data_IF_352051008783
#
_entry.id   IF_352051008783
#
_cell.length_a   1.000
_cell.length_b   1.000
_cell.length_c   1.000
_cell.angle_alpha   90.00
_cell.angle_beta   90.00
_cell.angle_gamma   90.00
#
_symmetry.space_group_name_H-M   'P 1'
#
loop_
_entity.id
_entity.type
_entity.pdbx_description
1 polymer ?
#
# COMPACT_ATOMS: atom_id res chain seq x y z
N UNK A 1 19.32 13.00 6.42
CA UNK A 1 19.12 13.99 7.59
C UNK A 1 18.19 12.97 8.57
N UNK A 2 18.50 12.62 9.52
CA UNK A 2 17.59 11.56 10.15
C UNK A 2 16.59 12.54 11.12
N UNK A 3 15.61 11.61 10.63
CA UNK A 3 14.17 12.08 11.88
C UNK A 3 14.68 11.48 13.00
N UNK A 4 15.79 12.07 14.25
CA UNK A 4 16.02 11.73 15.56
C UNK A 4 15.36 12.08 16.29
N UNK A 5 14.50 11.03 17.17
CA UNK A 5 14.18 11.47 18.45
C UNK A 5 14.50 9.97 19.11
N UNK A 6 15.73 10.10 20.26
CA UNK A 6 16.14 9.05 20.69
C UNK A 6 14.92 8.85 22.28
N UNK A 7 14.12 7.75 21.95
CA UNK A 7 12.77 7.62 23.00
C UNK A 7 13.07 6.25 23.62
N UNK A 8 13.52 5.88 24.81
CA UNK A 8 13.42 4.70 25.47
C UNK A 8 12.53 4.44 26.29
N UNK A 9 11.80 3.84 25.45
CA UNK A 9 10.24 2.97 26.68
C UNK A 9 10.36 1.81 25.90
N UNK A 10 9.39 0.94 26.77
CA UNK A 10 9.40 -0.43 26.46
C UNK A 10 7.78 -0.63 25.93
N UNK A 11 7.73 -1.06 24.83
CA UNK A 11 6.00 -0.98 23.78
C UNK A 11 5.31 -2.19 25.44
N UNK A 12 4.05 -0.85 25.05
CA UNK A 12 2.86 -1.28 26.24
C UNK A 12 2.37 -2.43 25.14
N UNK A 13 1.77 -3.25 25.88
CA UNK A 13 1.76 -4.69 25.16
C UNK A 13 0.15 -4.13 24.32
N UNK A 14 -0.40 -4.05 23.31
CA UNK A 14 -1.26 -3.89 23.27
C UNK A 14 -2.23 -5.46 23.00
N UNK A 15 -3.14 -5.92 23.28
CA UNK A 15 -4.00 -6.61 23.12
C UNK A 15 -4.78 -6.74 21.91
N UNK A 16 -4.85 -7.34 21.56
CA UNK A 16 -5.27 -7.83 20.01
C UNK A 16 -7.43 -7.80 20.60
N UNK A 17 -8.39 -6.96 19.71
CA UNK A 17 -9.42 -7.08 20.12
C UNK A 17 -9.90 -8.19 18.69
N UNK A 18 -10.58 -9.37 18.91
CA UNK A 18 -11.19 -10.30 18.22
C UNK A 18 -12.44 -9.20 17.83
N UNK A 19 -12.20 -8.82 16.51
CA UNK A 19 -13.45 -8.29 15.64
C UNK A 19 -13.26 -9.02 14.64
N UNK A 20 -14.32 -9.96 14.39
CA UNK A 20 -14.44 -10.76 13.06
C UNK A 20 -15.57 -10.40 12.20
N UNK A 21 -15.53 -9.56 11.13
CA UNK A 21 -16.28 -10.37 9.95
C UNK A 21 -15.39 -10.85 9.01
N UNK A 22 -15.76 -12.59 8.74
CA UNK A 22 -14.59 -12.95 8.26
C UNK A 22 -13.20 -13.20 8.56
N UNK A 23 -11.95 -13.70 8.24
CA UNK A 23 -10.74 -13.52 8.76
C UNK A 23 -10.03 -12.34 9.00
N UNK A 24 -10.58 -10.92 9.63
CA UNK A 24 -9.99 -10.13 9.55
C UNK A 24 -9.78 -9.96 11.17
N UNK A 25 -8.67 -9.23 11.62
CA UNK A 25 -7.82 -9.16 12.98
C UNK A 25 -7.53 -7.52 13.25
N UNK A 26 -8.40 -7.12 14.45
CA UNK A 26 -7.90 -5.39 14.63
C UNK A 26 -7.02 -5.30 15.53
N UNK A 27 -6.14 -4.52 14.93
CA UNK A 27 -4.98 -4.32 16.37
C UNK A 27 -5.16 -2.81 16.37
N UNK A 28 -4.86 -2.67 17.61
CA UNK A 28 -4.68 -0.92 17.86
C UNK A 28 -3.37 -0.68 17.76
N UNK A 29 -2.57 0.47 17.38
CA UNK A 29 -1.18 0.39 16.68
C UNK A 29 -0.62 2.15 17.31
N UNK A 30 -0.37 2.48 18.10
CA UNK A 30 -0.01 3.53 19.11
C UNK A 30 1.51 3.90 18.11
N UNK A 31 1.31 4.98 17.66
CA UNK A 31 2.81 5.98 16.83
C UNK A 31 3.44 6.75 17.50
N UNK A 32 4.61 6.07 17.82
CA UNK A 32 5.78 7.10 18.17
C UNK A 32 6.05 8.11 17.11
N UNK A 33 5.68 7.93 16.14
CA UNK A 33 6.76 8.54 14.64
C UNK A 33 6.02 9.55 14.62
N UNK A 34 4.68 9.23 14.65
CA UNK A 34 3.59 10.18 13.94
C UNK A 34 2.55 10.68 15.57
N UNK A 35 3.00 10.21 16.73
CA UNK A 35 2.28 10.62 17.20
C UNK A 35 0.60 10.67 17.92
N UNK A 36 0.59 9.68 17.44
CA UNK A 36 -1.25 8.89 17.27
C UNK A 36 -1.74 7.51 16.89
N UNK A 37 -2.60 7.13 17.37
CA UNK A 37 -2.85 5.93 17.22
C UNK A 37 -3.81 5.57 16.02
N UNK A 38 -3.89 4.38 15.75
CA UNK A 38 -4.65 3.92 14.25
C UNK A 38 -4.72 2.11 14.24
N UNK A 39 -5.89 1.54 13.54
CA UNK A 39 -5.98 -0.09 13.26
C UNK A 39 -5.71 0.05 12.15
N UNK A 40 -4.77 -1.06 12.69
CA UNK A 40 -3.93 -2.29 11.71
C UNK A 40 -4.80 -3.61 11.80
N UNK A 41 -5.54 -3.72 10.47
CA UNK A 41 -6.82 -5.04 10.31
C UNK A 41 -5.82 -5.96 9.49
N UNK A 42 -5.60 -7.06 9.84
CA UNK A 42 -5.05 -8.17 9.11
C UNK A 42 -6.13 -8.92 8.99
N UNK A 43 -6.17 -9.62 7.54
CA UNK A 43 -6.60 -10.80 7.00
C UNK A 43 -5.78 -11.87 6.84
N UNK A 44 -6.42 -13.16 7.44
CA UNK A 44 -5.22 -14.30 6.96
C UNK A 44 -6.42 -15.36 6.18
N UNK A 45 -5.51 -16.37 5.77
CA UNK A 45 -6.00 -16.57 3.74
C UNK A 45 -6.89 -18.06 5.48
N UNK A 46 -7.80 -19.05 3.69
CA UNK A 46 -8.06 -19.82 4.08
C UNK A 46 -6.59 -20.85 4.70
N UNK A 47 -7.64 -21.64 5.69
CA UNK A 47 -6.70 -22.35 6.16
C UNK A 47 -5.46 -22.01 7.19
N UNK A 48 -5.53 -20.76 7.69
CA UNK A 48 -4.20 -20.01 8.05
C UNK A 48 -4.23 -21.38 9.47
N UNK A 49 -2.56 -21.82 9.80
CA UNK A 49 -2.16 -22.05 11.07
C UNK A 49 -0.99 -21.20 11.62
N UNK A 50 -1.62 -20.44 12.67
CA UNK A 50 -0.80 -19.80 13.14
C UNK A 50 0.24 -20.26 14.43
N UNK A 51 -0.58 -21.54 14.84
CA UNK A 51 0.88 -22.71 15.75
C UNK A 51 1.44 -23.66 14.76
N UNK A 52 1.54 -23.78 13.01
CA UNK A 52 2.33 -24.63 12.41
C UNK A 52 3.87 -24.47 12.16
N UNK A 53 4.52 -24.98 11.77
CA UNK A 53 5.40 -24.46 10.91
C UNK A 53 5.37 -23.42 9.56
N UNK A 54 4.42 -23.32 8.61
CA UNK A 54 3.86 -22.62 7.61
C UNK A 54 3.99 -21.32 7.91
N UNK A 55 5.04 -20.33 6.80
CA UNK A 55 5.22 -18.55 6.94
C UNK A 55 4.54 -18.39 6.07
N UNK A 56 3.89 -17.34 6.17
CA UNK A 56 2.86 -16.29 4.83
C UNK A 56 3.61 -14.99 4.25
N UNK A 57 4.08 -15.51 3.28
CA UNK A 57 4.52 -14.01 2.78
C UNK A 57 2.99 -12.60 3.04
N UNK A 58 3.57 -11.18 3.15
CA UNK A 58 3.08 -10.71 3.43
C UNK A 58 2.76 -8.84 1.97
N UNK A 59 1.51 -8.90 2.09
CA UNK A 59 0.94 -7.77 1.61
C UNK A 59 0.52 -6.23 2.64
N UNK A 60 1.11 -5.34 2.53
CA UNK A 60 0.94 -4.21 3.51
C UNK A 60 0.22 -3.23 2.66
N UNK A 61 -1.19 -2.79 2.78
CA UNK A 61 -2.05 -1.85 1.98
C UNK A 61 -2.25 -0.24 3.00
N UNK A 62 -2.38 0.45 2.55
CA UNK A 62 -2.50 1.66 3.11
C UNK A 62 -4.32 2.00 2.91
N UNK A 63 -4.77 2.79 3.71
CA UNK A 63 -6.05 3.11 3.71
C UNK A 63 -6.72 1.43 4.33
N UNK A 64 -6.02 1.13 5.28
CA UNK A 64 -6.98 0.08 5.45
C UNK A 64 -8.43 -0.43 5.98
N UNK A 65 -8.94 0.62 6.58
CA UNK A 65 -10.81 1.12 6.48
C UNK A 65 -11.27 0.73 5.04
N UNK A 66 -11.01 1.07 4.05
CA UNK A 66 -11.75 0.88 2.78
C UNK A 66 -11.63 -0.93 2.19
N UNK A 67 -10.94 -1.67 2.62
CA UNK A 67 -10.20 -2.90 2.14
C UNK A 67 -11.18 -3.98 2.49
N UNK A 68 -11.75 -4.27 3.70
CA UNK A 68 -12.33 -5.68 3.78
C UNK A 68 -13.56 -4.93 3.65
N UNK A 69 -13.85 -4.27 5.01
CA UNK A 69 -15.69 -3.72 4.87
C UNK A 69 -16.41 -2.19 4.42
N UNK A 70 -17.07 -2.85 3.34
CA UNK A 70 -18.20 -1.48 3.09
C UNK A 70 -18.23 -0.64 4.15
N UNK A 71 -18.95 -1.24 5.32
CA UNK A 71 -19.19 -0.08 6.13
C UNK A 71 -18.08 0.87 6.88
N UNK A 72 -16.76 0.42 7.05
CA UNK A 72 -15.88 1.30 7.47
C UNK A 72 -15.00 1.75 6.36
N UNK A 73 -15.78 1.72 4.61
CA UNK A 73 -15.18 2.58 3.69
C UNK A 73 -15.93 3.96 3.60
N UNK A 74 -14.40 4.85 3.29
CA UNK A 74 -14.89 6.13 3.08
C UNK A 74 -16.26 6.31 1.79
N UNK A 75 -16.51 5.54 0.69
CA UNK A 75 -17.46 6.12 -0.02
C UNK A 75 -18.13 4.72 0.41
N UNK A 76 -18.93 3.93 1.21
CA UNK A 76 -19.44 3.05 1.17
C UNK A 76 -18.98 1.71 0.66
N UNK A 77 -18.48 1.37 -0.31
CA UNK A 77 -17.45 0.25 -0.73
C UNK A 77 -16.09 0.44 -0.45
N UNK A 78 -15.71 -0.93 -0.31
CA UNK A 78 -14.40 -1.59 0.13
C UNK A 78 -14.34 -2.24 -1.52
N UNK A 79 -12.59 -2.56 -1.34
CA UNK A 79 -11.79 -3.42 -2.40
C UNK A 79 -12.22 -4.44 -2.40
N UNK A 80 -12.72 -5.22 -1.57
CA UNK A 80 -13.17 -6.71 -1.26
C UNK A 80 -11.82 -7.94 -1.21
N UNK A 81 -10.82 -7.14 -0.57
CA UNK A 81 -9.75 -7.79 -0.67
C UNK A 81 -9.24 -9.54 -0.03
N UNK A 82 -10.18 -9.39 1.20
CA UNK A 82 -10.45 -10.51 1.52
C UNK A 82 -11.02 -11.64 0.99
N UNK A 83 -12.19 -11.44 0.16
CA UNK A 83 -12.75 -12.21 -0.79
C UNK A 83 -11.91 -12.92 -2.18
N UNK A 84 -11.45 -11.42 -2.65
CA UNK A 84 -10.36 -11.37 -4.00
C UNK A 84 -9.48 -12.93 -3.21
N UNK A 85 -8.54 -12.38 -2.46
CA UNK A 85 -7.46 -13.12 -1.83
C UNK A 85 -7.87 -14.40 -1.90
N UNK A 86 -8.74 -15.21 -1.36
CA UNK A 86 -9.24 -16.20 -0.77
C UNK A 86 -9.83 -17.09 -1.77
N UNK A 87 -10.42 -16.25 -3.12
CA UNK A 87 -10.96 -16.96 -4.12
C UNK A 87 -10.02 -17.18 -5.09
N UNK A 88 -8.73 -16.62 -4.98
CA UNK A 88 -7.78 -16.27 -6.05
C UNK A 88 -6.92 -17.88 -5.36
N UNK A 89 -6.59 -17.61 -3.96
CA UNK A 89 -5.88 -19.08 -3.60
C UNK A 89 -6.71 -20.37 -3.32
N UNK A 90 -8.20 -20.41 -3.43
CA UNK A 90 -8.89 -21.66 -3.86
C UNK A 90 -8.77 -21.71 -5.49
N UNK A 91 -8.65 -20.87 -6.40
CA UNK A 91 -8.15 -21.28 -7.49
C UNK A 91 -6.95 -21.41 -7.80
N UNK A 92 -6.21 -21.69 -6.44
CA UNK A 92 -4.26 -22.29 -6.81
C UNK A 92 -3.68 -21.36 -7.87
N UNK A 93 -4.21 -19.65 -8.04
CA UNK A 93 -3.54 -18.93 -8.43
C UNK A 93 -2.20 -18.19 -8.34
N UNK A 94 -2.60 -18.06 -6.34
CA UNK A 94 -1.90 -17.72 -5.65
C UNK A 94 -1.87 -18.23 -4.43
N UNK A 95 -0.07 -18.51 -4.14
CA UNK A 95 -0.01 -18.73 -2.64
C UNK A 95 -0.76 -17.97 -1.50
N UNK A 96 -0.98 -18.80 -0.11
CA UNK A 96 -1.96 -18.18 0.81
C UNK A 96 -0.62 -16.96 1.45
N UNK A 97 -1.14 -15.87 1.47
CA UNK A 97 -0.62 -14.81 1.80
C UNK A 97 -1.26 -14.12 3.13
N UNK A 98 -0.88 -13.47 3.90
CA UNK A 98 -1.05 -12.52 4.93
C UNK A 98 -1.36 -10.95 4.48
N UNK A 99 -2.80 -10.40 4.50
CA UNK A 99 -2.90 -9.18 4.08
C UNK A 99 -2.84 -7.83 5.31
N UNK A 100 -1.97 -6.81 5.21
CA UNK A 100 -2.49 -6.17 6.15
C UNK A 100 -2.83 -5.04 5.98
N UNK A 101 -3.91 -4.30 6.68
CA UNK A 101 -4.73 -3.15 6.02
C UNK A 101 -4.21 -2.15 7.24
N UNK A 102 -3.41 -1.05 6.63
CA UNK A 102 -3.05 0.33 7.67
C UNK A 102 -4.10 0.78 7.45
N UNK A 103 -5.03 1.47 8.79
CA UNK A 103 -5.95 2.80 8.53
C UNK A 103 -5.14 3.92 8.23
N UNK A 104 -6.24 4.88 7.82
CA UNK A 104 -5.34 6.29 7.93
C UNK A 104 -6.09 7.45 8.91
N UNK A 105 -5.79 8.25 9.46
CA UNK A 105 -5.97 9.11 9.93
C UNK A 105 -6.42 10.17 9.42
N UNK A 106 -7.30 11.28 10.18
CA UNK A 106 -7.86 12.39 9.97
C UNK A 106 -6.56 13.56 9.63
N UNK A 107 -5.00 13.03 9.75
CA UNK A 107 -4.07 13.62 8.97
C UNK A 107 -3.35 12.75 7.51
N UNK A 108 -3.97 11.50 7.57
CA UNK A 108 -4.23 11.26 5.93
C UNK A 108 -3.45 11.84 4.61
N UNK A 109 -3.70 13.22 4.69
CA UNK A 109 -2.94 13.90 3.61
C UNK A 109 -1.29 14.35 4.29
N UNK A 110 -1.16 15.20 5.75
CA UNK A 110 0.34 15.32 6.13
C UNK A 110 1.05 14.10 6.14
N UNK A 111 -0.02 12.79 6.27
CA UNK A 111 1.30 11.60 6.46
C UNK A 111 1.55 10.70 5.43
N UNK A 112 0.45 11.16 4.34
CA UNK A 112 1.30 10.56 2.80
C UNK A 112 1.32 11.26 2.04
N UNK A 113 1.80 13.11 2.48
CA UNK A 113 2.63 13.44 1.37
C UNK A 113 3.81 13.86 1.72
N UNK A 114 5.33 13.19 1.51
CA UNK A 114 6.49 13.50 1.93
C UNK A 114 6.96 15.18 1.46
N UNK A 115 6.46 15.42 0.73
CA UNK A 115 6.76 16.94 -0.03
C UNK A 115 6.15 18.24 0.32
N UNK A 116 7.25 19.47 0.59
CA UNK A 116 6.36 20.60 0.85
C UNK A 116 5.07 20.86 0.14
N UNK A 117 4.15 20.94 0.84
CA UNK A 117 3.03 21.62 0.19
C UNK A 117 2.44 23.22 0.56
N UNK A 118 1.83 23.98 -0.26
CA UNK A 118 1.46 25.24 -0.24
C UNK A 118 -0.18 25.22 0.30
N UNK A 119 -0.45 23.92 0.49
CA UNK A 119 -1.83 23.69 0.65
C UNK A 119 -1.96 23.34 2.16
N UNK A 120 -3.12 24.20 2.74
CA UNK A 120 -3.25 24.41 4.41
C UNK A 120 -3.50 23.41 4.72
N UNK A 121 -4.30 22.30 4.28
CA UNK A 121 -4.63 20.80 4.92
C UNK A 121 -3.20 20.17 4.98
N UNK A 122 -1.82 20.22 4.15
CA UNK A 122 -0.67 19.59 4.10
C UNK A 122 0.20 20.46 4.77
N UNK A 123 -0.19 21.41 5.67
CA UNK A 123 1.02 22.06 6.57
C UNK A 123 1.94 21.10 7.45
N UNK A 124 3.17 21.37 7.16
CA UNK A 124 4.39 20.66 7.57
C UNK A 124 3.71 19.05 7.99
N UNK A 125 4.11 18.61 6.10
CA UNK A 125 4.06 17.55 5.80
C UNK A 125 4.91 16.56 6.58
N UNK A 126 4.36 15.56 6.49
CA UNK A 126 5.28 14.24 7.53
C UNK A 126 5.55 12.83 6.50
N UNK A 127 5.07 12.59 5.59
CA UNK A 127 5.51 11.49 4.24
C UNK A 127 6.35 11.42 4.49
N UNK A 128 7.79 12.33 4.25
CA UNK A 128 9.13 11.69 5.07
C UNK A 128 9.38 10.53 6.36
N UNK A 129 8.20 10.42 7.51
CA UNK A 129 8.71 9.51 8.16
C UNK A 129 7.73 8.51 7.70
N UNK A 130 7.39 8.26 6.80
CA UNK A 130 6.22 7.11 6.85
C UNK A 130 7.20 5.62 6.04
N UNK A 131 7.75 5.55 5.84
CA UNK A 131 9.18 4.35 5.40
C UNK A 131 9.42 4.10 6.91
N UNK A 132 9.77 4.81 7.35
CA UNK A 132 10.40 4.73 9.13
C UNK A 132 8.78 3.76 9.82
N UNK A 133 8.02 4.72 9.79
CA UNK A 133 6.63 4.31 10.51
C UNK A 133 6.59 2.54 10.39
N UNK A 134 6.88 2.88 8.59
CA UNK A 134 6.13 1.35 8.32
C UNK A 134 7.16 0.33 8.99
N UNK A 135 8.63 0.56 8.94
CA UNK A 135 9.90 -0.62 9.00
C UNK A 135 9.91 -1.07 10.86
N UNK A 136 9.39 0.71 11.35
CA UNK A 136 9.67 0.50 12.99
C UNK A 136 8.67 0.21 13.41
N UNK A 137 7.35 0.50 13.33
CA UNK A 137 6.44 0.14 14.20
C UNK A 137 5.10 -0.80 13.53
N UNK A 138 4.89 -0.72 12.38
CA UNK A 138 4.46 -1.55 11.81
C UNK A 138 4.72 -3.47 11.52
N UNK A 139 5.70 -3.31 10.73
CA UNK A 139 6.16 -4.61 10.31
C UNK A 139 7.08 -5.18 11.23
N UNK A 140 7.85 -4.36 12.97
CA UNK A 140 7.62 -5.58 14.13
C UNK A 140 6.04 -5.62 14.28
N UNK A 141 4.77 -5.38 14.40
CA UNK A 141 3.56 -5.31 15.30
C UNK A 141 3.80 -6.79 14.51
N UNK A 142 3.72 -6.90 13.15
CA UNK A 142 3.13 -8.01 12.15
C UNK A 142 4.28 -9.39 12.60
N UNK A 143 5.53 -9.03 12.35
CA UNK A 143 5.96 -10.32 12.76
C UNK A 143 6.62 -10.75 13.65
N UNK A 144 5.99 -10.09 15.00
CA UNK A 144 5.82 -10.41 16.14
C UNK A 144 4.65 -11.43 16.55
N UNK A 145 3.47 -10.99 15.87
CA UNK A 145 2.39 -12.07 15.96
C UNK A 145 1.79 -12.91 15.17
N UNK A 146 2.08 -12.83 13.96
CA UNK A 146 2.63 -13.11 12.63
C UNK A 146 3.14 -14.36 12.45
N UNK A 147 3.38 -15.49 11.75
CA UNK A 147 4.12 -16.58 11.22
C UNK A 147 4.56 -15.94 9.55
N UNK A 148 5.07 -14.95 9.55
CA UNK A 148 5.27 -14.27 7.89
C UNK A 148 6.67 -14.56 7.73
N UNK A 149 6.88 -14.86 6.77
CA UNK A 149 8.10 -14.75 5.81
C UNK A 149 8.75 -13.26 5.86
N UNK A 150 9.81 -13.42 6.09
CA UNK A 150 11.04 -11.99 5.91
C UNK A 150 11.60 -11.94 4.48
N UNK A 151 11.95 -11.10 4.36
CA UNK A 151 12.92 -10.79 2.83
C UNK A 151 11.78 -10.05 1.69
N UNK A 152 13.05 -8.97 0.53
CA UNK A 152 11.84 -8.18 0.00
C UNK A 152 11.10 -9.22 -1.12
N UNK A 153 11.31 -10.55 -1.31
CA UNK A 153 10.57 -11.45 -2.47
C UNK A 153 9.32 -11.77 -1.24
N UNK A 154 9.16 -12.02 -0.25
CA UNK A 154 7.79 -12.46 0.52
C UNK A 154 7.59 -10.81 1.15
N UNK A 155 7.46 -9.44 1.08
CA UNK A 155 6.82 -8.49 1.16
C UNK A 155 6.53 -7.69 0.71
N UNK A 156 4.72 -7.08 0.24
CA UNK A 156 4.51 -6.14 -0.64
C UNK A 156 4.36 -5.24 -0.10
N UNK A 157 4.07 -3.86 -0.42
CA UNK A 157 3.24 -2.63 -0.10
C UNK A 157 2.56 -1.90 -1.48
N UNK A 158 1.25 -1.44 -0.95
CA UNK A 158 0.22 -0.98 -1.74
C UNK A 158 -0.65 0.28 -1.19
N UNK A 159 -1.24 0.85 -1.76
CA UNK A 159 -2.55 1.56 -1.91
C UNK A 159 -2.87 2.85 -3.32
N UNK A 160 -3.98 3.51 -3.20
CA UNK A 160 -4.17 4.07 -4.22
C UNK A 160 -4.30 5.64 -3.73
N UNK A 161 -4.72 6.33 -4.99
CA UNK A 161 -4.42 7.75 -4.88
C UNK A 161 -3.02 8.53 -4.07
N UNK A 162 -3.76 8.98 -2.64
CA UNK A 162 -2.44 9.47 -1.49
C UNK A 162 -1.66 8.91 -1.10
N UNK A 163 -2.52 7.20 -1.00
CA UNK A 163 -1.75 5.68 -0.56
C UNK A 163 -0.65 5.86 -1.66
N UNK A 164 -1.42 5.41 -3.04
CA UNK A 164 -0.16 4.98 -4.31
C UNK A 164 1.34 5.83 -4.14
N UNK A 165 0.96 7.26 -4.03
CA UNK A 165 2.05 8.46 -3.70
C UNK A 165 3.16 8.05 -2.90
N UNK A 166 2.77 6.92 -1.21
CA UNK A 166 3.71 7.26 -0.40
C UNK A 166 4.09 5.56 -0.76
N UNK A 167 3.69 5.09 -1.51
CA UNK A 167 3.88 3.80 -1.71
C UNK A 167 4.78 3.52 -2.37
N UNK A 168 4.87 4.51 -3.78
CA UNK A 168 5.84 4.77 -4.59
C UNK A 168 7.49 5.81 -3.46
N UNK A 169 7.10 6.61 -2.59
CA UNK A 169 7.95 6.98 -2.06
C UNK A 169 8.53 6.63 -1.11
N UNK A 170 7.93 5.23 -0.55
CA UNK A 170 8.58 4.80 0.86
C UNK A 170 9.39 3.68 -0.06
N UNK A 171 9.27 2.98 -1.34
CA UNK A 171 9.89 2.29 -2.45
C UNK A 171 11.66 3.25 -2.27
N UNK A 172 11.36 4.55 -2.91
CA UNK A 172 12.48 5.56 -3.33
C UNK A 172 13.25 5.44 -1.74
N UNK A 173 12.81 5.73 -0.92
CA UNK A 173 13.47 5.96 0.73
C UNK A 173 13.96 4.66 1.37
N UNK A 174 13.12 3.45 0.66
CA UNK A 174 13.76 2.48 1.44
C UNK A 174 13.63 1.51 0.35
N UNK A 175 14.53 1.74 -0.15
CA UNK A 175 15.02 0.31 -0.88
C UNK A 175 15.17 -1.26 -0.46
N UNK A 176 14.67 -2.30 -1.09
CA UNK A 176 15.18 -3.56 -0.61
C UNK A 176 14.37 -3.75 0.45
N UNK A 177 13.27 -3.29 0.83
CA UNK A 177 12.06 -3.36 1.80
C UNK A 177 11.38 -4.11 1.17
N UNK A 178 10.76 -3.88 0.52
CA UNK A 178 9.70 -4.67 -0.54
C UNK A 178 10.04 -4.58 -2.01
N UNK A 179 10.06 -6.18 -2.13
CA UNK A 179 9.72 -6.78 -3.66
C UNK A 179 8.87 -6.49 -4.26
N UNK A 180 7.66 -6.27 -3.82
CA UNK A 180 6.52 -6.19 -4.65
C UNK A 180 5.85 -4.96 -4.05
N UNK A 181 4.90 -3.71 -5.19
CA UNK A 181 4.61 -2.54 -5.02
C UNK A 181 2.96 -2.74 -6.29
N UNK A 182 2.03 -2.37 -5.46
CA UNK A 182 0.77 -2.17 -5.85
C UNK A 182 0.34 -0.81 -5.96
N UNK A 183 0.47 -0.23 -7.24
CA UNK A 183 0.01 1.52 -7.02
C UNK A 183 -1.07 1.16 -7.67
N UNK A 184 -2.03 1.96 -6.99
CA UNK A 184 -3.52 2.37 -8.04
C UNK A 184 -3.41 3.79 -7.69
N UNK A 185 -4.08 4.29 -8.80
CA UNK A 185 -4.14 5.49 -9.53
C UNK A 185 -3.90 6.82 -8.48
N UNK A 186 -2.31 6.95 -8.64
CA UNK A 186 -1.35 7.11 -7.55
C UNK A 186 -1.36 9.03 -7.60
N UNK A 187 -1.34 9.62 -6.73
CA UNK A 187 -1.28 11.19 -6.72
C UNK A 187 -0.03 11.53 -7.12
N UNK A 188 0.17 11.15 -8.15
CA UNK A 188 1.97 11.68 -8.93
C UNK A 188 2.14 13.21 -9.33
N UNK A 189 1.15 14.02 -8.97
CA UNK A 189 0.90 15.14 -9.46
C UNK A 189 1.05 16.33 -8.22
N UNK A 190 1.43 15.70 -7.11
CA UNK A 190 1.70 16.39 -5.87
C UNK A 190 3.15 17.21 -6.24
N UNK A 191 2.79 18.31 -5.57
CA UNK A 191 4.26 18.84 -5.39
C UNK A 191 5.21 19.02 -7.11
N UNK A 192 4.46 19.57 -8.10
CA UNK A 192 4.77 19.63 -9.16
C UNK A 192 5.56 18.32 -10.00
N UNK A 193 4.97 16.90 -9.66
CA UNK A 193 5.16 15.75 -9.63
C UNK A 193 6.84 15.69 -9.30
N UNK A 194 7.50 15.76 -8.04
CA UNK A 194 8.09 15.60 -7.80
C UNK A 194 8.53 14.15 -7.67
N UNK A 195 7.94 13.49 -7.61
CA UNK A 195 7.94 11.72 -7.08
C UNK A 195 8.59 11.11 -8.71
N UNK A 196 8.17 12.11 -9.71
CA UNK A 196 8.65 11.59 -11.16
C UNK A 196 10.43 11.87 -11.24
N UNK A 197 10.54 12.79 -10.66
CA UNK A 197 12.27 13.68 -11.09
C UNK A 197 12.82 12.70 -9.86
N UNK A 198 12.33 12.42 -9.05
CA UNK A 198 13.08 11.17 -8.05
C UNK A 198 13.40 9.90 -8.71
N UNK A 199 11.57 9.36 -8.92
CA UNK A 199 11.86 8.09 -9.65
C UNK A 199 13.01 7.80 -10.79
N UNK A 200 13.28 9.02 -11.67
CA UNK A 200 14.40 8.97 -12.73
C UNK A 200 15.76 9.06 -12.24
N UNK A 201 15.81 8.89 -10.86
CA UNK A 201 17.41 8.56 -10.46
C UNK A 201 17.18 7.60 -9.31
N UNK A 202 16.26 6.73 -10.14
CA UNK A 202 15.98 5.52 -8.77
C UNK A 202 16.63 4.27 -9.62
N UNK A 203 17.55 3.43 -9.47
CA UNK A 203 17.50 2.36 -9.66
C UNK A 203 17.48 1.04 -9.34
N UNK A 204 16.91 1.15 -7.97
CA UNK A 204 16.49 -0.14 -6.85
C UNK A 204 15.23 -0.43 -6.80
N UNK A 205 14.70 -0.58 -8.08
CA UNK A 205 13.47 -0.99 -8.35
C UNK A 205 12.89 -2.47 -7.98
N UNK A 206 11.60 -3.02 -7.34
CA UNK A 206 11.35 -4.25 -6.66
C UNK A 206 11.36 -5.46 -8.11
N UNK A 207 10.63 -6.80 -7.48
CA UNK A 207 10.91 -7.74 -8.69
C UNK A 207 9.75 -7.52 -9.25
N UNK A 208 8.50 -6.90 -8.27
CA UNK A 208 7.40 -7.08 -9.49
C UNK A 208 6.85 -5.54 -8.99
N UNK A 209 6.13 -4.76 -9.91
CA UNK A 209 5.31 -3.81 -9.76
C UNK A 209 3.84 -3.86 -10.75
N UNK A 210 3.29 -3.52 -10.06
CA UNK A 210 1.81 -3.29 -10.89
C UNK A 210 1.35 -2.01 -10.37
N UNK A 211 0.54 -1.23 -11.60
CA UNK A 211 0.85 -0.06 -11.57
C UNK A 211 -0.98 0.28 -12.48
N UNK A 212 -1.95 0.62 -11.92
CA UNK A 212 -3.29 0.81 -12.09
C UNK A 212 -3.47 2.27 -12.31
N UNK A 213 -4.43 2.41 -13.23
CA UNK A 213 -5.23 3.90 -13.34
C UNK A 213 -6.37 3.61 -14.04
N UNK A 214 -7.75 4.94 -14.30
CA UNK A 214 -8.67 4.51 -14.98
C UNK A 214 -8.37 5.76 -15.94
N UNK A 215 -9.65 5.83 -17.11
CA UNK A 215 -9.36 7.71 -17.97
C UNK A 215 -10.38 8.09 -17.43
N UNK A 216 -10.71 8.30 -16.43
CA UNK A 216 -11.83 9.27 -15.85
C UNK A 216 -11.51 9.17 -14.55
N UNK A 217 -10.78 9.55 -13.59
CA UNK A 217 -10.09 9.80 -12.67
C UNK A 217 -10.43 11.40 -11.94
N UNK A 218 -10.93 12.62 -12.41
CA UNK A 218 -11.12 13.78 -12.17
C UNK A 218 -12.22 14.18 -12.46
N UNK A 219 -12.91 13.33 -13.27
CA UNK A 219 -14.20 13.63 -14.52
C UNK A 219 -14.06 14.86 -14.62
N UNK A 220 -13.29 15.18 -15.73
CA UNK A 220 -12.95 16.34 -16.14
C UNK A 220 -12.01 15.90 -16.96
N UNK A 221 -12.24 16.20 -18.49
CA UNK A 221 -10.93 15.43 -19.55
C UNK A 221 -9.86 16.08 -19.83
N UNK A 222 -9.13 17.44 -19.65
CA UNK A 222 -8.17 17.56 -19.58
C UNK A 222 -7.31 17.17 -18.73
N UNK A 223 -7.79 17.07 -17.14
CA UNK A 223 -7.48 16.85 -15.79
C UNK A 223 -6.99 15.38 -15.82
N UNK A 224 -7.75 14.48 -16.44
CA UNK A 224 -7.99 12.91 -16.59
C UNK A 224 -6.74 12.63 -17.39
N UNK A 225 -6.76 13.36 -18.78
CA UNK A 225 -5.62 13.73 -19.55
C UNK A 225 -4.42 13.79 -18.90
N UNK A 226 -4.24 14.23 -18.02
CA UNK A 226 -2.91 14.76 -17.06
C UNK A 226 -2.47 13.98 -16.35
N UNK A 227 -3.74 13.29 -15.42
CA UNK A 227 -3.44 11.84 -15.00
C UNK A 227 -3.16 10.79 -15.56
N UNK A 228 -3.14 10.27 -16.85
CA UNK A 228 -2.91 9.41 -17.30
C UNK A 228 -1.52 9.68 -18.07
N UNK A 229 -1.38 10.60 -18.44
CA UNK A 229 0.14 11.04 -19.05
C UNK A 229 0.57 10.94 -17.84
N UNK A 230 1.02 11.34 -16.24
CA UNK A 230 1.86 11.23 -15.61
C UNK A 230 1.72 9.42 -15.62
N UNK A 231 1.21 8.71 -14.95
CA UNK A 231 0.86 7.23 -15.16
C UNK A 231 1.83 6.60 -16.17
N UNK A 232 1.89 6.96 -17.38
CA UNK A 232 2.68 6.83 -18.25
C UNK A 232 4.22 6.81 -18.48
N UNK A 233 4.21 8.61 -18.12
CA UNK A 233 5.41 9.07 -17.73
C UNK A 233 6.24 8.06 -16.91
N UNK A 234 5.52 7.57 -15.89
CA UNK A 234 6.02 6.80 -14.34
C UNK A 234 6.41 5.26 -15.63
N UNK A 235 5.53 4.76 -16.16
CA UNK A 235 5.93 3.49 -16.58
C UNK A 235 6.69 3.64 -17.62
N UNK A 236 6.78 4.59 -18.41
CA UNK A 236 8.40 4.58 -18.87
C UNK A 236 9.72 5.26 -18.52
N UNK A 237 9.58 5.52 -17.05
CA UNK A 237 10.44 5.66 -16.15
C UNK A 237 11.02 4.03 -15.41
N UNK A 238 10.12 3.40 -15.22
CA UNK A 238 10.13 1.69 -14.81
C UNK A 238 10.98 0.92 -15.64
N UNK A 239 10.50 1.34 -17.16
CA UNK A 239 11.14 0.55 -18.15
C UNK A 239 12.39 0.71 -18.65
N UNK A 240 12.99 2.08 -18.58
CA UNK A 240 14.09 2.26 -19.05
C UNK A 240 14.85 2.28 -17.82
N UNK A 241 14.52 2.11 -16.43
CA UNK A 241 15.24 1.31 -15.41
C UNK A 241 15.31 -0.48 -15.23
N UNK A 242 14.61 -1.10 -17.00
CA UNK A 242 14.74 -2.50 -17.43
C UNK A 242 13.72 -3.25 -16.61
N UNK A 243 12.58 -2.93 -16.05
CA UNK A 243 11.34 -3.49 -15.40
C UNK A 243 10.75 -4.16 -16.83
N UNK A 244 10.58 -5.35 -17.10
CA UNK A 244 10.55 -6.15 -18.46
C UNK A 244 8.81 -6.29 -17.88
N UNK A 245 8.00 -7.00 -18.99
CA UNK A 245 6.51 -7.46 -18.52
C UNK A 245 6.63 -8.41 -17.51
N UNK A 246 7.85 -8.92 -17.15
CA UNK A 246 7.87 -9.89 -16.03
C UNK A 246 7.72 -9.41 -14.72
N UNK A 247 8.43 -7.89 -14.87
CA UNK A 247 8.65 -6.93 -13.74
C UNK A 247 7.57 -5.52 -13.25
N UNK A 248 7.37 -5.02 -14.58
CA UNK A 248 5.81 -4.12 -14.57
C UNK A 248 4.73 -4.67 -15.30
N UNK A 249 3.56 -4.51 -14.54
CA UNK A 249 2.34 -4.93 -15.30
C UNK A 249 1.66 -3.30 -14.99
N UNK A 250 0.94 -2.59 -16.26
CA UNK A 250 0.54 -1.60 -16.17
C UNK A 250 -1.15 -1.64 -16.63
N UNK A 251 -1.89 -1.43 -16.21
CA UNK A 251 -3.42 -1.64 -16.29
C UNK A 251 -3.92 0.24 -16.49
N UNK A 252 -4.29 0.85 -17.49
CA UNK A 252 -4.81 2.05 -17.85
C UNK A 252 -6.43 1.48 -18.44
N UNK A 253 -7.59 1.34 -17.68
CA UNK A 253 -8.55 0.76 -17.77
C UNK A 253 -9.33 2.29 -18.73
N UNK A 254 -10.12 1.98 -19.40
CA UNK A 254 -11.04 2.61 -20.14
C UNK A 254 -11.89 3.33 -19.37
N UNK A 255 -12.69 4.33 -19.29
CA UNK A 255 -13.81 5.32 -18.57
C UNK A 255 -13.97 4.66 -16.99
N UNK A 256 -13.29 4.16 -16.90
CA UNK A 256 -13.10 3.67 -14.83
C UNK A 256 -12.35 5.30 -14.10
N UNK A 257 -13.37 5.35 -12.79
CA UNK A 257 -13.16 6.59 -12.16
C UNK A 257 -12.25 6.24 -10.98
N UNK A 258 -12.36 7.39 -10.42
CA UNK A 258 -11.46 7.47 -8.89
C UNK A 258 -12.31 6.99 -7.57
N UNK A 259 -12.14 5.33 -7.71
CA UNK A 259 -12.95 5.09 -6.70
C UNK A 259 -12.77 3.55 -6.26
N UNK A 260 -12.89 3.01 -4.91
CA UNK A 260 -12.90 2.05 -4.54
C UNK A 260 -13.07 0.80 -4.81
N UNK A 261 -14.33 0.96 -5.85
CA UNK A 261 -15.22 -0.03 -6.70
C UNK A 261 -14.38 -0.81 -8.11
N UNK A 262 -13.52 0.56 -8.98
CA UNK A 262 -12.67 0.52 -9.69
C UNK A 262 -11.33 0.22 -9.14
N UNK A 263 -11.13 0.25 -8.03
CA UNK A 263 -9.64 -0.11 -7.69
C UNK A 263 -9.82 -1.91 -7.24
N UNK A 264 -11.16 -2.16 -6.85
CA UNK A 264 -11.75 -3.92 -6.67
C UNK A 264 -11.65 -4.26 -7.70
N UNK A 265 -12.08 -4.02 -8.94
CA UNK A 265 -12.11 -4.54 -10.21
C UNK A 265 -10.41 -4.72 -10.76
N UNK A 266 -9.62 -4.00 -10.40
CA UNK A 266 -8.60 -4.41 -11.08
C UNK A 266 -7.47 -5.40 -9.84
N UNK A 267 -7.85 -5.24 -8.56
CA UNK A 267 -7.12 -6.19 -7.70
C UNK A 267 -6.68 -7.38 -7.69
N UNK A 268 -7.93 -8.40 -8.63
CA UNK A 268 -8.06 -9.89 -8.92
C UNK A 268 -6.66 -10.02 -9.77
N UNK A 269 -6.11 -8.95 -11.05
CA UNK A 269 -5.20 -8.95 -11.65
C UNK A 269 -3.76 -8.38 -11.49
N UNK A 270 -4.18 -7.48 -10.24
CA UNK A 270 -3.08 -6.98 -9.48
C UNK A 270 -2.33 -8.36 -8.43
N UNK A 271 -2.99 -8.56 -8.07
CA UNK A 271 -2.82 -9.87 -6.45
C UNK A 271 -1.97 -11.07 -7.72
N UNK A 272 -2.80 -11.67 -8.22
CA UNK A 272 -2.36 -12.38 -9.12
C UNK A 272 -0.86 -12.41 -9.57
N UNK A 273 -0.64 -10.99 -10.97
CA UNK A 273 0.83 -10.29 -11.22
C UNK A 273 1.96 -10.62 -10.17
N UNK A 274 1.30 -10.38 -8.62
CA UNK A 274 2.08 -9.66 -7.93
C UNK A 274 2.85 -11.05 -7.12
N UNK A 275 1.63 -12.18 -6.91
CA UNK A 275 1.74 -13.44 -5.96
C UNK A 275 1.43 -14.38 -6.52
N UNK A 276 1.44 -14.48 -7.73
CA UNK A 276 1.14 -16.37 -8.66
C UNK A 276 2.86 -16.58 -8.44
N UNK A 277 2.55 -17.81 -8.70
CA UNK A 277 3.62 -19.21 -8.13
C UNK A 277 4.26 -18.99 -9.03
#
# INVERSE_FOLDING_TARGET
>A
MFCCLKLKTKPAANAALPVSKGNVWLHELGSRIFGNTRLVRVWLPPDYDGRGATRYPVLYLNDGQNLFDPATAFAGADWQVGGTAARLIAEKKILPLIIVGIDNTKERAREYIPYKSRDPRVFRAKGKCYPDFLQREVMPLIEERYPVLKGPENTGSGGSSLGGLITLYTQLAAPGVFGRLLIESPSLFVANRKILEESRRFHRWPARTYLGMGTREAGQAEKDEKMVGDVRELEAILREAGLDEQRLKVRIEEGAVHSESAWAARFPEALDFLYSS
#
